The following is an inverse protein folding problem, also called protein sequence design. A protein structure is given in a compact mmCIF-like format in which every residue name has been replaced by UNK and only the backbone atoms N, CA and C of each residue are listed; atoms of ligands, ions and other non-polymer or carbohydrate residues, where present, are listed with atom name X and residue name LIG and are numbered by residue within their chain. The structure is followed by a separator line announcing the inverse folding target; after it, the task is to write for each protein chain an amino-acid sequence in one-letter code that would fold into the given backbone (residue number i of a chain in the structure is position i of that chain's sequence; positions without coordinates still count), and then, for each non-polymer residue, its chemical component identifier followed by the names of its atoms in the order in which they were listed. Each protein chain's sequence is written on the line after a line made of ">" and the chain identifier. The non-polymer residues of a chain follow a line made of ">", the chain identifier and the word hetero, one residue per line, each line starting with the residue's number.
data_IF_461769183992
#
_entry.id   IF_461769183992
#
_cell.length_a   1.000
_cell.length_b   1.000
_cell.length_c   1.000
_cell.angle_alpha   90.00
_cell.angle_beta   90.00
_cell.angle_gamma   90.00
#
_symmetry.space_group_name_H-M   'P 1'
#
loop_
_entity.id
_entity.type
_entity.pdbx_description
1 polymer ?
#
# COMPACT_ATOMS: atom_id res chain seq x y z
N UNK A 1 12.08 2.27 -8.29
CA UNK A 1 10.96 2.21 -9.21
C UNK A 1 10.74 1.54 -10.50
N UNK A 2 10.43 0.05 -10.59
CA UNK A 2 10.40 -0.67 -11.44
C UNK A 2 8.94 0.01 -12.48
N UNK A 3 9.89 0.54 -13.83
CA UNK A 3 8.48 1.25 -14.88
C UNK A 3 7.44 -0.40 -15.78
N UNK A 4 7.92 -1.24 -15.34
CA UNK A 4 7.41 -2.35 -15.71
C UNK A 4 6.58 -3.25 -15.31
N UNK A 5 6.50 -3.22 -13.88
CA UNK A 5 5.95 -3.40 -12.09
C UNK A 5 4.37 -3.81 -12.75
N UNK A 6 3.73 -3.70 -13.59
CA UNK A 6 2.49 -3.80 -13.90
C UNK A 6 2.56 -5.48 -15.12
N UNK A 7 3.62 -4.95 -15.81
CA UNK A 7 4.16 -6.35 -17.28
C UNK A 7 4.21 -7.78 -15.96
N UNK A 8 4.99 -7.44 -14.80
CA UNK A 8 5.62 -8.00 -13.77
C UNK A 8 4.41 -9.20 -12.82
N UNK A 9 3.76 -8.21 -12.58
CA UNK A 9 2.52 -8.41 -11.78
C UNK A 9 1.80 -9.16 -13.00
N UNK A 10 1.40 -9.08 -13.83
CA UNK A 10 0.89 -9.95 -15.00
C UNK A 10 1.51 -11.49 -15.19
N UNK A 11 2.17 -11.05 -15.13
CA UNK A 11 3.27 -12.48 -15.44
C UNK A 11 3.44 -13.27 -13.82
N UNK A 12 3.54 -12.64 -13.36
CA UNK A 12 3.50 -13.40 -12.12
C UNK A 12 2.10 -14.03 -11.47
N UNK A 13 0.63 -13.34 -12.05
CA UNK A 13 -0.54 -13.97 -12.05
C UNK A 13 -1.04 -14.82 -13.36
N UNK A 14 0.02 -14.71 -13.83
CA UNK A 14 -0.69 -15.92 -15.51
C UNK A 14 -1.67 -15.02 -15.98
N UNK A 15 -1.32 -13.37 -16.32
CA UNK A 15 -2.80 -12.87 -16.66
C UNK A 15 -3.47 -12.95 -15.76
N UNK A 16 -4.19 -13.16 -14.76
CA UNK A 16 -5.09 -13.19 -14.09
C UNK A 16 -5.47 -12.04 -13.84
N UNK A 17 -4.16 -11.25 -13.14
CA UNK A 17 -4.46 -10.31 -12.43
C UNK A 17 -4.77 -10.37 -10.87
N UNK A 18 -4.04 -9.57 -9.97
CA UNK A 18 -4.58 -9.99 -8.71
C UNK A 18 -5.85 -9.86 -8.01
N UNK A 19 -6.04 -10.54 -7.41
CA UNK A 19 -7.61 -10.19 -6.60
C UNK A 19 -7.88 -9.26 -5.82
N UNK A 20 -6.89 -9.14 -5.19
CA UNK A 20 -7.15 -7.88 -4.08
C UNK A 20 -5.71 -6.97 -4.24
N UNK A 21 -5.88 -5.73 -4.43
CA UNK A 21 -5.05 -4.90 -5.00
C UNK A 21 -5.13 -3.81 -3.73
N UNK A 22 -4.20 -3.26 -3.01
CA UNK A 22 -3.22 -2.55 -1.62
C UNK A 22 -2.62 -1.25 -2.31
N UNK A 23 -3.43 -0.17 -2.87
CA UNK A 23 -2.90 0.93 -3.02
C UNK A 23 -2.60 2.50 -2.84
N UNK A 24 -1.40 2.67 -2.15
CA UNK A 24 -0.64 4.09 -2.09
C UNK A 24 -0.53 4.62 -2.29
N UNK A 25 -0.57 4.43 -3.71
CA UNK A 25 -0.44 5.57 -5.05
C UNK A 25 -1.52 6.58 -5.20
N UNK A 26 -2.25 5.98 -5.94
CA UNK A 26 -2.94 6.44 -6.52
C UNK A 26 -2.93 7.31 -7.40
N UNK A 27 -3.46 8.54 -8.10
CA UNK A 27 -3.88 9.55 -8.81
C UNK A 27 -3.42 9.22 -10.53
N UNK A 28 -1.92 9.48 -10.76
CA UNK A 28 -1.67 8.75 -12.55
C UNK A 28 -1.35 7.54 -12.66
N UNK A 29 -1.44 6.56 -11.39
CA UNK A 29 -0.90 5.24 -11.69
C UNK A 29 -2.08 4.07 -11.83
N UNK A 30 -3.37 5.00 -11.03
CA UNK A 30 -4.71 4.29 -10.82
C UNK A 30 -5.26 3.37 -12.13
N UNK A 31 -5.00 3.80 -13.87
CA UNK A 31 -5.30 3.05 -14.76
C UNK A 31 -4.36 1.93 -14.46
N UNK A 32 -3.39 2.31 -14.34
CA UNK A 32 -2.49 1.09 -14.13
C UNK A 32 -2.50 -0.22 -13.18
N UNK A 33 -2.94 0.41 -12.18
CA UNK A 33 -3.03 -0.52 -11.10
C UNK A 33 -4.54 -1.53 -11.59
N UNK A 34 -5.65 -0.53 -12.18
CA UNK A 34 -7.07 -1.83 -12.64
C UNK A 34 -6.75 -2.44 -13.36
N UNK A 35 -5.62 -2.15 -14.48
CA UNK A 35 -4.55 -3.11 -15.76
C UNK A 35 -4.74 -4.40 -15.15
N UNK A 36 -3.92 -4.40 -13.44
CA UNK A 36 -3.39 -5.37 -12.90
C UNK A 36 -4.31 -5.92 -11.70
N UNK A 37 -5.12 -5.94 -11.74
CA UNK A 37 -6.25 -6.14 -10.85
C UNK A 37 -7.37 -7.16 -11.56
N UNK A 38 -7.41 -8.18 -10.82
CA UNK A 38 -8.25 -9.21 -11.65
C UNK A 38 -9.74 -8.65 -11.92
N UNK A 39 -10.38 -9.35 -12.74
CA UNK A 39 -12.31 -9.06 -13.00
C UNK A 39 -12.61 -9.56 -12.27
N UNK A 40 -13.70 -8.33 -11.34
CA UNK A 40 -14.34 -8.47 -10.13
C UNK A 40 -13.65 -8.30 -9.14
N UNK A 41 -12.30 -7.90 -9.16
CA UNK A 41 -11.34 -8.06 -8.55
C UNK A 41 -11.40 -6.21 -7.29
N UNK A 42 -11.15 -6.33 -6.42
CA UNK A 42 -10.90 -5.33 -5.50
C UNK A 42 -9.71 -4.43 -5.38
N UNK A 43 -9.75 -3.09 -5.39
CA UNK A 43 -8.70 -2.28 -5.25
C UNK A 43 -8.93 -1.46 -3.59
N UNK A 44 -8.10 -1.31 -2.72
CA UNK A 44 -8.33 -0.98 -1.50
C UNK A 44 -7.38 0.55 -1.60
N UNK A 45 -8.01 2.03 -1.65
CA UNK A 45 -7.17 3.00 -1.75
C UNK A 45 -6.58 3.34 -0.49
N UNK A 46 -5.25 2.93 -0.03
CA UNK A 46 -4.89 3.89 1.20
C UNK A 46 -4.24 4.90 1.21
N UNK A 47 -3.24 5.02 0.12
CA UNK A 47 -2.72 6.57 0.19
C UNK A 47 -3.08 7.02 -1.55
N UNK A 48 -2.22 8.19 -1.05
CA UNK A 48 -2.34 9.03 -2.68
C UNK A 48 -0.57 9.57 -3.00
N UNK A 49 0.25 8.78 -2.83
CA UNK A 49 1.30 9.21 -2.94
C UNK A 49 1.96 9.48 -4.32
N UNK A 50 1.06 9.19 -5.38
CA UNK A 50 1.46 9.80 -6.83
C UNK A 50 0.68 10.71 -7.13
N UNK A 51 -0.41 11.34 -6.82
CA UNK A 51 -1.31 12.50 -6.70
C UNK A 51 -2.62 11.84 -5.73
N UNK A 52 -3.17 13.13 -5.39
CA UNK A 52 -4.63 13.60 -4.79
C UNK A 52 -5.62 13.30 -5.95
N UNK A 53 -5.63 13.82 -7.54
CA UNK A 53 -6.09 13.60 -8.25
C UNK A 53 -5.50 12.84 -10.02
N UNK A 54 -6.66 12.20 -10.20
CA UNK A 54 -5.79 11.49 -11.35
C UNK A 54 -7.31 11.38 -12.57
N UNK A 55 -6.85 10.93 -13.32
CA UNK A 55 -8.01 10.75 -14.48
C UNK A 55 -8.25 8.81 -14.23
N UNK A 56 -9.65 8.78 -14.78
CA UNK A 56 -10.28 7.27 -14.41
C UNK A 56 -10.89 6.66 -16.18
N UNK A 57 -9.86 5.69 -16.91
CA UNK A 57 -10.56 5.02 -17.76
C UNK A 57 -11.83 4.16 -17.50
N UNK A 58 -13.34 4.59 -17.83
CA UNK A 58 -14.26 4.57 -17.15
C UNK A 58 -14.59 3.10 -18.14
N UNK A 59 -14.22 2.72 -18.99
CA UNK A 59 -14.73 1.97 -19.61
C UNK A 59 -13.75 0.41 -19.46
N UNK A 60 -12.49 0.35 -19.11
CA UNK A 60 -11.55 -0.08 -18.25
C UNK A 60 -12.06 -0.52 -16.43
N UNK A 61 -12.51 0.31 -15.97
CA UNK A 61 -13.39 0.27 -14.97
C UNK A 61 -14.63 -0.71 -15.01
N UNK A 62 -15.40 -0.41 -16.05
CA UNK A 62 -16.31 -1.06 -16.38
C UNK A 62 -16.25 -2.50 -16.66
N UNK A 63 -15.77 -2.45 -17.60
CA UNK A 63 -15.02 -4.02 -17.95
C UNK A 63 -14.40 -5.26 -17.52
N UNK A 64 -13.59 -4.62 -16.66
CA UNK A 64 -12.91 -5.10 -15.59
C UNK A 64 -14.28 -5.82 -13.94
N UNK A 65 -15.22 -4.68 -14.08
CA UNK A 65 -16.06 -5.08 -13.13
C UNK A 65 -15.48 -4.15 -11.77
N UNK A 66 -14.71 -3.61 -11.76
CA UNK A 66 -13.33 -3.48 -10.22
C UNK A 66 -14.45 -2.81 -9.38
N UNK A 67 -14.23 -3.51 -8.04
CA UNK A 67 -14.60 -2.46 -6.99
C UNK A 67 -13.58 -2.02 -6.37
N UNK A 68 -13.58 -0.42 -6.31
CA UNK A 68 -12.66 0.73 -5.93
C UNK A 68 -13.21 0.96 -4.19
N UNK A 69 -12.34 0.66 -3.14
CA UNK A 69 -12.79 1.19 -2.11
C UNK A 69 -11.56 2.03 -1.22
N UNK A 70 -12.14 3.18 -1.11
CA UNK A 70 -11.17 4.20 -0.17
C UNK A 70 -11.06 4.11 1.66
N UNK A 71 -10.24 3.83 2.05
CA UNK A 71 -10.24 3.74 3.96
C UNK A 71 -9.86 5.26 4.14
N UNK A 72 -10.12 5.29 5.44
CA UNK A 72 -9.58 6.97 6.10
C UNK A 72 -9.35 6.37 7.72
N UNK A 73 -8.90 6.94 8.46
CA UNK A 73 -9.18 6.81 9.87
C UNK A 73 -9.53 8.58 9.68
N UNK A 74 -9.38 9.32 9.63
CA UNK A 74 -9.80 10.94 9.65
C UNK A 74 -11.20 11.69 9.93
N UNK A 75 -12.12 10.21 8.89
CA UNK A 75 -13.34 10.76 9.08
C UNK A 75 -14.01 9.53 10.01
N UNK A 76 -13.32 8.58 10.54
CA UNK A 76 -14.20 8.25 11.52
C UNK A 76 -14.36 8.61 13.09
N UNK A 77 -15.50 7.53 13.84
CA UNK A 77 -15.48 8.29 15.58
C UNK A 77 -14.89 6.76 15.80
N UNK A 78 -14.76 7.52 17.41
CA UNK A 78 -14.05 6.92 18.17
C UNK A 78 -14.39 5.20 18.37
N UNK A 79 -15.75 4.91 18.25
CA UNK A 79 -16.37 3.58 18.85
C UNK A 79 -15.27 2.76 17.10
N UNK A 80 -15.29 3.20 15.99
CA UNK A 80 -15.18 2.97 14.83
C UNK A 80 -13.71 2.50 14.79
N UNK A 81 -13.46 3.35 15.40
CA UNK A 81 -11.83 3.62 15.94
C UNK A 81 -11.11 1.96 16.27
N UNK A 82 -11.82 2.26 17.86
CA UNK A 82 -12.01 1.17 18.74
C UNK A 82 -11.82 0.04 18.01
N UNK A 83 -12.90 -0.03 17.19
CA UNK A 83 -13.61 -1.65 16.51
C UNK A 83 -12.45 -2.17 15.56
N UNK A 84 -12.14 -1.47 15.09
CA UNK A 84 -10.94 -1.76 13.91
C UNK A 84 -9.19 -2.01 14.57
N UNK A 85 -9.24 -1.15 15.96
CA UNK A 85 -7.96 -1.65 16.62
C UNK A 85 -8.58 -3.04 17.22
N UNK A 86 -9.61 -2.84 17.65
CA UNK A 86 -9.65 -4.41 18.24
C UNK A 86 -9.50 -5.57 17.14
N UNK A 87 -10.03 -5.56 16.33
CA UNK A 87 -9.87 -6.08 15.26
C UNK A 87 -8.73 -6.30 14.65
N UNK A 88 -7.40 -5.45 14.56
CA UNK A 88 -6.16 -5.77 14.46
C UNK A 88 -5.52 -6.06 15.14
N UNK A 89 -5.98 -5.68 17.01
CA UNK A 89 -5.45 -6.14 17.94
C UNK A 89 -5.00 -8.19 17.79
N UNK A 90 -6.99 -8.74 17.31
CA UNK A 90 -6.84 -10.17 17.66
C UNK A 90 -6.44 -10.85 16.47
N UNK A 91 -6.19 -10.17 14.96
CA UNK A 91 -5.35 -10.77 14.12
C UNK A 91 -4.17 -10.75 14.04
N UNK A 92 -3.75 -9.71 14.20
CA UNK A 92 -2.08 -9.31 14.55
C UNK A 92 -0.73 -9.58 15.20
N UNK A 93 -1.54 -9.42 16.73
CA UNK A 93 -0.77 -10.01 17.61
C UNK A 93 -0.37 -11.04 17.77
N UNK A 94 -0.84 -12.44 17.75
CA UNK A 94 -0.40 -13.33 17.18
C UNK A 94 0.42 -14.22 16.36
N UNK A 95 -0.15 -13.36 15.13
CA UNK A 95 1.27 -13.47 13.91
C UNK A 95 2.19 -12.74 14.27
N UNK A 96 2.16 -11.61 14.82
CA UNK A 96 3.54 -10.94 15.13
C UNK A 96 4.24 -11.90 16.20
N UNK A 97 3.65 -12.19 17.14
CA UNK A 97 4.06 -13.28 18.12
C UNK A 97 5.37 -14.25 17.72
N UNK A 98 4.32 -14.69 17.00
CA UNK A 98 4.48 -16.04 15.98
C UNK A 98 5.94 -15.41 15.12
N UNK A 99 6.06 -14.33 14.67
CA UNK A 99 6.95 -14.09 13.64
C UNK A 99 6.31 -14.02 12.44
N UNK A 100 5.52 -14.38 11.98
CA UNK A 100 4.64 -14.95 10.52
C UNK A 100 4.62 -13.24 10.17
N UNK A 101 4.45 -11.78 11.25
CA UNK A 101 4.08 -10.56 10.22
C UNK A 101 5.91 -10.12 10.63
N UNK A 102 6.57 -9.49 10.00
CA UNK A 102 8.08 -8.56 10.30
C UNK A 102 7.74 -7.28 9.68
N UNK A 103 8.26 -6.80 9.71
CA UNK A 103 8.93 -5.73 9.91
C UNK A 103 10.23 -5.25 9.25
N UNK A 104 10.25 -5.01 7.81
CA UNK A 104 11.37 -5.01 7.09
C UNK A 104 12.50 -3.32 7.71
N UNK A 105 13.65 -3.70 8.65
CA UNK A 105 14.22 -2.55 9.03
C UNK A 105 15.15 -2.30 7.97
N UNK A 106 15.36 -1.38 6.78
CA UNK A 106 16.20 -1.30 5.91
C UNK A 106 17.94 -0.63 6.80
N UNK A 107 17.73 0.30 7.76
CA UNK A 107 19.24 0.96 8.37
C UNK A 107 18.29 1.48 9.94
N UNK A 108 19.25 2.03 10.69
CA UNK A 108 19.48 1.90 12.26
C UNK A 108 20.27 3.28 12.08
N UNK A 109 20.21 4.66 12.48
CA UNK A 109 20.98 5.45 12.51
C UNK A 109 20.64 5.78 14.18
N UNK A 110 21.82 6.80 14.66
CA UNK A 110 21.67 7.36 15.74
C UNK A 110 21.26 8.18 15.87
N UNK A 111 20.17 8.74 16.49
CA UNK A 111 19.39 10.22 16.78
C UNK A 111 20.07 11.47 16.57
N UNK A 112 21.36 11.93 16.62
CA UNK A 112 21.92 12.65 16.05
C UNK A 112 22.26 12.81 14.50
N UNK A 113 22.28 11.58 14.45
CA UNK A 113 22.23 11.27 12.43
C UNK A 113 20.88 11.27 11.83
N UNK A 114 20.12 12.22 12.00
CA UNK A 114 18.55 12.16 11.55
C UNK A 114 18.48 12.48 10.16
N UNK A 115 18.92 13.68 10.27
CA UNK A 115 19.11 14.14 8.66
C UNK A 115 19.69 13.24 7.81
N UNK A 116 20.22 12.32 8.11
CA UNK A 116 21.40 11.23 7.13
C UNK A 116 19.96 10.44 6.68
N UNK A 117 19.47 10.28 8.03
CA UNK A 117 18.33 9.27 7.55
C UNK A 117 16.53 9.77 7.20
N UNK A 118 17.00 11.03 7.43
CA UNK A 118 15.76 11.90 6.31
C UNK A 118 16.44 12.39 4.98
N UNK A 119 17.46 12.23 4.80
CA UNK A 119 18.51 12.44 3.62
C UNK A 119 17.87 10.66 2.73
N UNK A 120 17.80 9.99 2.79
CA UNK A 120 17.86 8.84 2.57
C UNK A 120 16.41 8.19 2.30
N UNK A 121 15.27 8.85 3.00
CA UNK A 121 13.85 8.30 2.77
C UNK A 121 13.56 9.58 1.49
N UNK A 122 14.13 10.65 1.73
CA UNK A 122 14.02 11.54 0.69
C UNK A 122 14.19 11.28 -0.50
N UNK A 123 15.27 10.76 -0.81
CA UNK A 123 16.17 9.86 -2.00
C UNK A 123 15.34 8.79 -1.90
N UNK A 124 14.43 8.73 -1.56
CA UNK A 124 13.76 7.26 -1.96
C UNK A 124 14.94 6.00 -2.16
N UNK A 125 15.75 5.74 -1.37
CA UNK A 125 16.40 4.75 -1.26
C UNK A 125 16.48 3.44 0.05
N UNK A 126 15.35 3.37 0.56
CA UNK A 126 15.15 2.14 1.43
C UNK A 126 14.28 1.55 1.15
N UNK A 127 14.21 0.34 1.73
CA UNK A 127 13.33 -0.58 1.58
C UNK A 127 12.88 -1.11 2.79
N UNK A 128 11.75 -0.67 3.49
CA UNK A 128 11.41 -0.97 4.62
C UNK A 128 11.43 0.28 5.82
N UNK A 129 11.63 0.18 6.68
CA UNK A 129 11.46 1.03 7.99
C UNK A 129 13.35 1.63 8.05
N UNK A 130 13.33 2.87 8.15
CA UNK A 130 14.15 3.79 8.77
C UNK A 130 14.05 4.11 10.58
N UNK A 131 14.73 3.40 11.20
CA UNK A 131 14.68 3.35 12.67
C UNK A 131 15.86 4.52 13.46
N UNK A 132 15.64 5.64 13.86
CA UNK A 132 16.50 6.47 15.18
C UNK A 132 16.53 5.36 15.99
N UNK A 133 17.70 5.10 16.85
CA UNK A 133 18.28 5.02 18.25
C UNK A 133 18.43 5.79 19.22
N UNK A 134 18.17 5.61 20.11
CA UNK A 134 18.10 6.78 21.18
C UNK A 134 19.57 6.34 22.10
#
# INVERSE_FOLDING_TARGET
>A
TDADWAKQVLKLTKRKGADLVIDFLAGSLFNQTMSVTKIAGTVVNVGRMAGETGEIDFDQHSMRRICYKGVSFRTRNPDEIATVIQAAKQALIPALAEGKIQLPIDAIYPFDQFNAAFDKMKANQHFGKIVLSL
#
